data_IF_030373619330
#
_entry.id   IF_030373619330
#
_cell.length_a   1.000
_cell.length_b   1.000
_cell.length_c   1.000
_cell.angle_alpha   90.00
_cell.angle_beta   90.00
_cell.angle_gamma   90.00
#
_symmetry.space_group_name_H-M   'P 1'
#
loop_
_entity.id
_entity.type
_entity.pdbx_description
1 polymer ?
#
# COMPACT_ATOMS: atom_id res chain seq x y z
N UNK A 1 7.89 18.11 -13.57
CA UNK A 1 7.09 18.83 -13.15
C UNK A 1 7.85 19.74 -12.44
N UNK A 2 9.35 20.82 -12.41
CA UNK A 2 9.53 21.18 -11.40
C UNK A 2 9.02 21.75 -10.27
N UNK A 3 7.70 21.98 -10.12
CA UNK A 3 7.18 22.59 -9.25
C UNK A 3 6.79 21.58 -8.15
N UNK A 4 7.07 20.02 -8.15
CA UNK A 4 6.44 18.94 -7.08
C UNK A 4 8.56 18.96 -6.09
N UNK A 5 8.92 19.86 -6.50
CA UNK A 5 9.94 19.53 -6.03
C UNK A 5 11.33 20.58 -5.14
N UNK A 6 10.40 22.18 -4.82
CA UNK A 6 10.86 22.98 -4.35
C UNK A 6 10.87 23.09 -2.56
N UNK A 7 11.31 23.79 -2.18
CA UNK A 7 11.87 23.69 -0.90
C UNK A 7 10.05 23.88 0.49
N UNK A 8 9.26 24.39 -0.23
CA UNK A 8 7.57 24.06 0.13
C UNK A 8 6.84 23.41 -0.64
N UNK A 9 7.53 22.10 -1.25
CA UNK A 9 6.81 20.75 -1.83
C UNK A 9 5.95 20.33 -0.67
N UNK A 10 5.01 19.48 -1.15
CA UNK A 10 4.59 18.46 -0.89
C UNK A 10 5.15 16.96 -0.95
N UNK A 11 6.20 17.09 -1.25
CA UNK A 11 7.69 15.90 -1.62
C UNK A 11 8.42 15.92 -0.36
N UNK A 12 8.04 16.70 0.89
CA UNK A 12 9.48 16.53 1.72
C UNK A 12 8.91 15.24 2.74
N UNK A 13 9.87 14.75 3.40
CA UNK A 13 9.98 14.02 4.45
C UNK A 13 10.28 14.91 5.70
N UNK A 14 9.92 14.80 7.10
CA UNK A 14 8.49 13.93 7.11
C UNK A 14 6.89 14.91 6.70
N UNK A 15 5.92 13.81 6.55
CA UNK A 15 5.08 14.20 4.96
C UNK A 15 4.32 15.97 5.57
N UNK A 16 4.49 16.54 4.52
CA UNK A 16 3.35 17.74 4.11
C UNK A 16 2.57 17.80 4.74
N UNK A 17 2.21 18.50 6.47
CA UNK A 17 1.37 18.44 7.05
C UNK A 17 0.90 19.99 7.26
N UNK A 18 -0.03 20.26 6.47
CA UNK A 18 -0.40 21.44 6.08
C UNK A 18 -1.63 21.44 6.55
N UNK A 19 -2.39 22.23 7.50
CA UNK A 19 -4.08 22.02 7.71
C UNK A 19 -4.37 22.49 6.39
N UNK A 20 -5.66 21.48 6.08
CA UNK A 20 -6.58 21.93 4.91
C UNK A 20 -7.39 23.23 4.70
N UNK A 21 -8.02 23.33 6.25
CA UNK A 21 -8.37 25.08 6.63
C UNK A 21 -7.35 26.09 6.41
N UNK A 22 -5.74 26.18 6.69
CA UNK A 22 -5.23 26.63 6.59
C UNK A 22 -4.95 27.97 5.49
N UNK A 23 -4.58 29.15 5.48
CA UNK A 23 -4.55 29.70 4.04
C UNK A 23 -3.59 29.57 3.20
N UNK A 24 -2.53 29.18 3.73
CA UNK A 24 -0.99 28.18 3.29
C UNK A 24 -1.55 27.25 2.41
N UNK A 25 -2.90 26.15 2.52
CA UNK A 25 -2.82 25.09 1.69
C UNK A 25 -3.83 25.75 0.33
N UNK A 26 -4.34 27.16 0.83
CA UNK A 26 -5.39 27.57 -0.66
C UNK A 26 -4.25 28.44 -1.53
N UNK A 27 -3.17 28.74 -0.96
CA UNK A 27 -2.19 29.22 -2.14
C UNK A 27 -1.37 28.42 -2.67
N UNK A 28 -1.20 27.34 -2.31
CA UNK A 28 -0.35 25.40 -2.18
C UNK A 28 -1.44 25.40 -3.62
N UNK A 29 -2.30 25.31 -3.49
CA UNK A 29 -3.61 24.57 -4.26
C UNK A 29 -3.83 25.56 -5.55
N UNK A 30 -3.93 26.83 -5.26
CA UNK A 30 -4.18 28.25 -6.51
C UNK A 30 -2.76 27.58 -7.36
N UNK A 31 -1.52 27.65 -6.78
CA UNK A 31 -0.36 27.40 -7.66
C UNK A 31 -0.26 26.07 -8.33
N UNK A 32 -0.80 24.63 -7.46
CA UNK A 32 -0.99 23.96 -8.88
C UNK A 32 -2.78 23.89 -9.01
N UNK A 33 -3.17 24.56 -9.49
CA UNK A 33 -4.91 24.16 -10.25
C UNK A 33 -4.49 23.59 -11.25
N UNK A 34 -4.20 23.95 -12.10
CA UNK A 34 -3.41 23.60 -13.60
C UNK A 34 -3.03 22.04 -13.47
N UNK A 35 -1.95 21.57 -12.24
CA UNK A 35 -1.64 20.44 -12.47
C UNK A 35 -2.94 19.34 -11.63
N UNK A 36 -3.66 19.98 -10.45
CA UNK A 36 -4.63 19.21 -10.35
C UNK A 36 -5.17 18.69 -11.18
N UNK A 37 -5.80 19.72 -12.10
CA UNK A 37 -6.83 19.39 -13.16
C UNK A 37 -6.36 18.67 -14.26
N UNK A 38 -4.96 18.37 -14.60
CA UNK A 38 -4.59 17.94 -15.14
C UNK A 38 -4.11 16.28 -14.83
N UNK A 39 -3.82 15.97 -13.27
CA UNK A 39 -4.07 14.81 -12.33
C UNK A 39 -5.61 13.95 -12.56
N UNK A 40 -6.47 14.79 -12.25
CA UNK A 40 -7.91 14.55 -12.46
C UNK A 40 -8.29 13.78 -14.18
N UNK A 41 -8.13 14.96 -14.77
CA UNK A 41 -8.45 14.25 -16.00
C UNK A 41 -7.53 12.78 -16.55
N UNK A 42 -5.99 13.01 -16.26
CA UNK A 42 -5.59 11.57 -16.36
C UNK A 42 -5.79 10.40 -15.49
N UNK A 43 -6.06 10.56 -14.84
CA UNK A 43 -6.31 9.72 -13.09
C UNK A 43 -7.86 8.84 -13.98
N UNK A 44 -8.50 9.47 -14.33
CA UNK A 44 -10.46 9.15 -15.19
C UNK A 44 -9.95 8.67 -16.44
N UNK A 45 -8.52 8.21 -16.63
CA UNK A 45 -8.42 7.52 -17.99
C UNK A 45 -8.85 6.17 -17.69
N UNK A 46 -9.08 4.93 -18.59
CA UNK A 46 -9.26 4.01 -18.21
C UNK A 46 -8.16 3.29 -17.73
N UNK A 47 -6.93 3.44 -17.89
CA UNK A 47 -5.79 3.24 -17.94
C UNK A 47 -4.56 3.81 -17.53
N UNK A 48 -3.58 3.41 -17.28
CA UNK A 48 -2.18 4.10 -17.11
C UNK A 48 -0.98 2.96 -17.86
N UNK A 49 -0.16 3.26 -18.61
CA UNK A 49 0.48 2.39 -18.69
C UNK A 49 2.14 3.13 -18.49
N UNK A 50 2.85 2.26 -18.20
CA UNK A 50 4.19 3.10 -18.22
C UNK A 50 4.96 2.35 -19.40
N UNK A 51 5.97 3.01 -19.92
CA UNK A 51 6.75 2.36 -21.01
C UNK A 51 7.66 1.66 -20.80
N UNK A 52 8.05 0.34 -20.99
CA UNK A 52 9.12 -0.30 -20.34
C UNK A 52 9.73 -1.53 -21.84
N UNK A 53 11.06 -1.88 -21.04
CA UNK A 53 11.68 -2.83 -22.16
C UNK A 53 11.28 -4.31 -21.67
N UNK A 54 10.21 -4.49 -21.77
CA UNK A 54 9.50 -6.14 -21.18
C UNK A 54 10.18 -7.64 -21.79
N UNK A 55 11.24 -6.89 -23.17
CA UNK A 55 11.59 -7.80 -23.50
C UNK A 55 13.09 -8.31 -22.87
N UNK A 56 13.76 -7.43 -21.62
CA UNK A 56 14.92 -7.58 -20.78
C UNK A 56 14.41 -7.41 -19.17
N UNK A 57 13.48 -8.02 -18.73
CA UNK A 57 12.86 -7.51 -17.11
C UNK A 57 14.34 -7.84 -16.31
N UNK A 58 14.39 -7.06 -15.68
CA UNK A 58 15.35 -7.04 -14.49
C UNK A 58 15.43 -5.79 -13.50
N UNK A 59 16.01 -6.03 -12.40
CA UNK A 59 16.24 -5.56 -11.11
C UNK A 59 16.58 -3.99 -11.08
N UNK A 60 17.36 -3.54 -12.38
CA UNK A 60 17.82 -2.10 -12.55
C UNK A 60 17.00 -1.17 -13.51
N UNK A 61 15.39 -2.18 -13.43
CA UNK A 61 14.16 -1.30 -14.28
C UNK A 61 13.82 -0.51 -13.38
N UNK A 62 14.12 1.11 -13.27
CA UNK A 62 13.89 2.30 -13.27
C UNK A 62 12.62 2.34 -12.96
N UNK A 63 11.82 2.90 -11.69
CA UNK A 63 10.37 3.28 -11.47
C UNK A 63 10.45 4.75 -11.63
N UNK A 64 10.42 5.24 -12.06
CA UNK A 64 10.94 7.13 -12.22
C UNK A 64 9.75 7.92 -12.12
N UNK A 65 8.40 7.28 -12.25
CA UNK A 65 6.90 7.61 -11.81
C UNK A 65 6.47 7.07 -10.32
N UNK A 66 7.17 6.29 -9.35
CA UNK A 66 6.73 5.88 -8.50
C UNK A 66 6.77 7.33 -7.46
N UNK A 67 7.89 7.75 -7.04
CA UNK A 67 7.67 8.98 -6.19
C UNK A 67 6.77 10.01 -6.57
N UNK A 68 6.53 10.47 -8.23
CA UNK A 68 5.57 11.41 -8.76
C UNK A 68 4.42 11.28 -8.39
N UNK A 69 4.19 9.75 -8.48
CA UNK A 69 2.61 8.90 -8.17
C UNK A 69 2.14 9.52 -6.84
N UNK A 70 3.18 9.32 -5.68
CA UNK A 70 3.22 9.57 -4.27
C UNK A 70 2.50 11.17 -4.30
N UNK A 71 3.40 12.25 -4.78
CA UNK A 71 3.66 13.47 -4.62
C UNK A 71 2.17 13.82 -5.43
N UNK A 72 1.64 13.62 -6.27
CA UNK A 72 0.43 13.43 -6.79
C UNK A 72 -1.04 13.01 -6.14
N UNK A 73 -0.62 12.16 -5.35
CA UNK A 73 -1.61 11.19 -4.42
C UNK A 73 -1.83 12.49 -2.99
N UNK A 74 -0.92 12.95 -2.26
CA UNK A 74 -0.23 13.84 -1.14
C UNK A 74 -1.25 15.15 -2.19
N UNK A 75 -1.55 15.49 -3.21
CA UNK A 75 -1.69 16.71 -3.62
C UNK A 75 -3.19 16.53 -3.51
N UNK A 76 -3.54 15.87 -4.05
CA UNK A 76 -4.56 15.66 -4.29
C UNK A 76 -5.59 15.04 -2.92
N UNK A 77 -5.05 14.70 -2.08
CA UNK A 77 -5.55 14.53 -0.59
C UNK A 77 -5.60 15.74 0.57
N UNK A 78 -4.59 16.73 -0.44
CA UNK A 78 -4.59 18.43 0.54
C UNK A 78 -5.92 18.71 -0.28
N UNK A 79 -6.15 18.75 -1.50
CA UNK A 79 -7.38 19.23 -2.65
C UNK A 79 -8.48 18.40 -2.34
N UNK A 80 -8.63 17.49 -1.59
CA UNK A 80 -10.10 16.72 -1.45
C UNK A 80 -10.90 17.31 0.25
N UNK A 81 -9.50 17.07 1.19
CA UNK A 81 -9.30 17.28 2.43
C UNK A 81 -10.36 19.06 2.34
N UNK A 82 -9.50 19.69 1.75
CA UNK A 82 -9.73 21.29 1.69
C UNK A 82 -11.21 21.54 0.79
N UNK A 83 -11.36 21.17 0.13
CA UNK A 83 -12.86 20.69 -0.59
C UNK A 83 -13.61 20.40 0.73
N UNK A 84 -13.71 19.78 1.57
CA UNK A 84 -14.36 19.30 2.91
C UNK A 84 -14.99 19.94 3.40
N UNK A 85 -13.23 21.01 3.53
CA UNK A 85 -13.57 22.11 4.77
C UNK A 85 -14.02 23.32 4.32
N UNK A 86 -14.55 23.50 2.93
CA UNK A 86 -14.94 24.36 2.17
C UNK A 86 -16.55 24.29 1.92
N UNK A 87 -16.80 22.88 2.39
CA UNK A 87 -18.39 22.12 2.43
C UNK A 87 -18.86 21.73 0.63
N UNK A 88 -17.47 21.50 -0.33
CA UNK A 88 -17.62 20.71 -1.53
C UNK A 88 -17.20 19.40 -1.25
N UNK A 89 -18.48 18.39 -0.36
CA UNK A 89 -18.35 16.59 -0.20
C UNK A 89 -18.28 15.93 -1.49
N UNK A 90 -19.06 16.99 -2.37
CA UNK A 90 -18.89 15.56 -3.66
C UNK A 90 -17.20 15.95 -4.37
N UNK A 91 -16.93 16.72 -4.33
CA UNK A 91 -15.66 17.60 -5.00
C UNK A 91 -14.65 16.46 -3.81
N UNK A 92 -15.23 16.84 -2.34
CA UNK A 92 -13.96 15.89 -1.68
C UNK A 92 -13.79 14.62 -1.87
N UNK A 93 -14.76 13.56 -1.90
CA UNK A 93 -15.01 12.28 -1.93
C UNK A 93 -14.48 11.82 -3.70
N UNK A 94 -15.02 12.67 -4.72
CA UNK A 94 -14.35 12.70 -5.75
C UNK A 94 -12.75 12.54 -6.21
N UNK A 95 -12.17 13.06 -5.51
CA UNK A 95 -10.64 13.46 -5.42
C UNK A 95 -9.82 12.12 -4.64
N UNK A 96 -10.38 11.47 -3.71
CA UNK A 96 -10.51 10.17 -2.53
C UNK A 96 -10.55 9.08 -2.96
N UNK A 97 -11.70 8.98 -4.20
CA UNK A 97 -11.95 7.96 -5.30
C UNK A 97 -10.43 8.00 -6.34
N UNK A 98 -10.17 9.38 -6.63
CA UNK A 98 -9.25 9.26 -7.77
C UNK A 98 -7.86 9.03 -7.27
N UNK A 99 -7.58 9.38 -5.79
CA UNK A 99 -6.39 9.11 -5.14
C UNK A 99 -6.54 7.14 -4.89
N UNK A 100 -7.50 6.14 -4.68
CA UNK A 100 -7.84 5.06 -4.60
C UNK A 100 -7.30 4.81 -6.39
N UNK A 101 -7.89 5.25 -7.23
CA UNK A 101 -7.76 4.62 -8.45
C UNK A 101 -6.08 5.22 -8.88
N UNK A 102 -5.24 6.00 -8.42
CA UNK A 102 -3.95 6.31 -8.71
C UNK A 102 -3.04 5.23 -7.98
N UNK A 103 -3.61 4.66 -6.63
CA UNK A 103 -2.83 3.57 -6.04
C UNK A 103 -2.73 2.35 -6.87
N UNK A 104 -4.24 1.79 -7.49
CA UNK A 104 -4.69 0.66 -8.68
C UNK A 104 -3.61 0.99 -9.52
N UNK A 105 -3.39 2.11 -9.97
CA UNK A 105 -2.65 2.52 -11.08
C UNK A 105 -1.22 2.17 -10.66
N UNK A 106 -0.65 2.91 -9.76
CA UNK A 106 0.69 2.67 -9.25
C UNK A 106 0.96 0.72 -9.47
N UNK A 107 0.32 -0.23 -8.58
CA UNK A 107 0.23 -1.08 -7.70
C UNK A 107 -0.10 -2.30 -9.52
N UNK A 108 -0.56 -1.49 -10.90
CA UNK A 108 -0.78 -2.23 -11.93
C UNK A 108 0.55 -2.72 -12.24
N UNK A 109 1.78 -2.08 -12.29
CA UNK A 109 3.06 -2.62 -12.75
C UNK A 109 3.57 -4.01 -12.03
N UNK A 110 4.14 -4.65 -12.66
CA UNK A 110 4.32 -6.67 -12.17
C UNK A 110 5.43 -6.30 -11.40
N UNK A 111 5.94 -5.70 -10.31
CA UNK A 111 6.71 -5.39 -9.20
C UNK A 111 6.27 -5.49 -7.69
N UNK A 112 7.41 -5.83 -7.18
CA UNK A 112 6.23 -5.76 -5.85
C UNK A 112 6.42 -4.32 -5.20
N UNK A 113 7.81 -3.55 -4.94
CA UNK A 113 7.71 -1.95 -4.84
C UNK A 113 6.52 -1.30 -5.51
N UNK A 114 6.38 -1.66 -6.49
CA UNK A 114 4.98 -1.04 -7.46
C UNK A 114 3.36 -1.04 -6.75
N UNK A 115 3.68 -2.41 -6.28
CA UNK A 115 2.68 -2.83 -5.34
C UNK A 115 2.60 -2.42 -4.01
N UNK A 116 3.01 -2.13 -3.56
CA UNK A 116 3.73 -1.18 -2.00
C UNK A 116 2.83 -0.12 -2.10
N UNK A 117 4.09 0.76 -3.47
CA UNK A 117 3.95 2.10 -3.55
C UNK A 117 1.94 2.30 -3.89
N UNK A 118 1.49 1.55 -4.66
CA UNK A 118 -0.01 1.61 -4.29
C UNK A 118 -0.40 1.95 -3.14
N UNK A 119 -0.15 0.27 -2.47
CA UNK A 119 -1.04 0.52 -1.33
C UNK A 119 -0.23 1.84 -0.16
N UNK A 120 0.77 2.42 -0.39
CA UNK A 120 0.50 3.73 0.43
C UNK A 120 0.17 4.93 0.16
N UNK A 121 -0.28 4.53 -1.30
CA UNK A 121 -1.04 5.99 -1.95
C UNK A 121 -2.25 5.72 -1.60
N UNK A 122 -3.23 4.36 -1.38
CA UNK A 122 -4.40 3.91 -1.16
C UNK A 122 -4.96 4.01 0.42
N UNK A 123 -3.59 3.60 1.33
CA UNK A 123 -3.87 4.57 2.31
C UNK A 123 -4.13 5.88 2.40
N UNK A 124 -3.09 6.90 1.86
CA UNK A 124 -3.70 8.18 2.15
C UNK A 124 -4.65 8.48 1.43
N UNK A 125 -5.47 7.86 0.84
CA UNK A 125 -7.04 7.72 -0.11
C UNK A 125 -7.91 7.62 1.66
N UNK A 126 -7.82 6.84 2.24
CA UNK A 126 -8.78 6.15 3.30
C UNK A 126 -8.45 6.63 4.43
N UNK A 127 -7.14 7.44 4.77
CA UNK A 127 -7.13 8.90 5.48
C UNK A 127 -7.77 9.60 5.46
N UNK A 128 -7.64 9.97 4.22
CA UNK A 128 -8.48 11.60 3.81
C UNK A 128 -10.12 11.20 3.38
N UNK A 129 -10.62 10.33 3.73
CA UNK A 129 -12.21 9.66 3.80
C UNK A 129 -12.11 9.38 5.27
N UNK A 130 -11.90 9.70 5.84
CA UNK A 130 -11.36 9.57 7.53
C UNK A 130 -11.62 11.19 8.26
N UNK A 131 -11.15 12.11 7.23
CA UNK A 131 -10.83 13.55 7.75
C UNK A 131 -12.12 13.90 6.89
N UNK A 132 -12.52 13.41 6.20
CA UNK A 132 -13.91 14.03 5.11
C UNK A 132 -14.95 14.12 5.65
N UNK A 133 -15.48 12.51 6.52
CA UNK A 133 -16.95 11.91 6.75
C UNK A 133 -17.18 13.13 7.91
N UNK A 134 -16.28 13.65 8.88
CA UNK A 134 -17.34 14.62 9.64
C UNK A 134 -18.12 15.63 9.26
N UNK A 135 -17.39 16.10 7.77
CA UNK A 135 -17.34 17.66 7.20
C UNK A 135 -18.34 17.45 6.26
N UNK A 136 -19.21 15.89 6.09
CA UNK A 136 -20.45 15.66 5.63
C UNK A 136 -21.60 16.12 6.33
N UNK A 137 -22.52 16.72 5.22
CA UNK A 137 -24.10 16.55 5.82
C UNK A 137 -25.15 15.94 5.07
N UNK A 138 -26.67 15.90 5.06
CA UNK A 138 -27.56 15.35 4.92
C UNK A 138 -27.46 15.58 3.32
N UNK A 139 -27.13 16.69 2.78
CA UNK A 139 -27.21 16.72 1.19
C UNK A 139 -26.17 16.06 0.33
N UNK A 140 -24.89 15.36 1.12
CA UNK A 140 -23.99 14.39 0.83
C UNK A 140 -24.24 12.76 0.93
N UNK A 141 -25.34 13.04 1.91
CA UNK A 141 -25.53 11.65 2.49
C UNK A 141 -25.87 10.36 1.31
N UNK A 142 -26.19 10.94 -0.11
CA UNK A 142 -26.14 9.94 -1.38
C UNK A 142 -24.88 10.07 -2.17
N UNK A 143 -24.26 10.83 -1.75
CA UNK A 143 -22.73 10.20 -2.26
C UNK A 143 -22.17 9.10 -2.23
N UNK A 144 -22.62 8.89 -0.47
CA UNK A 144 -21.96 7.57 0.22
C UNK A 144 -22.24 6.06 -0.16
N UNK A 145 -23.53 6.10 -1.26
CA UNK A 145 -24.29 5.19 -2.03
C UNK A 145 -23.86 5.01 -2.96
N UNK A 146 -23.10 5.76 -3.96
CA UNK A 146 -22.73 5.86 -5.83
C UNK A 146 -21.94 4.78 -5.48
N UNK A 147 -21.85 4.72 -7.00
CA UNK A 147 -20.83 3.31 -7.32
C UNK A 147 -19.43 3.41 -6.72
N UNK A 148 -18.93 4.64 -7.52
CA UNK A 148 -17.39 5.08 -7.16
C UNK A 148 -16.75 4.91 -5.72
N UNK A 149 -18.22 5.38 -4.32
CA UNK A 149 -17.74 5.44 -3.23
C UNK A 149 -17.72 3.65 -2.70
N UNK A 150 -18.75 3.08 -3.17
CA UNK A 150 -18.95 1.63 -3.04
C UNK A 150 -17.76 0.88 -3.70
N UNK A 151 -17.32 1.00 -4.69
CA UNK A 151 -16.07 0.12 -5.37
C UNK A 151 -14.87 0.67 -4.66
N UNK A 152 -14.58 1.66 -4.38
CA UNK A 152 -13.19 2.03 -3.45
C UNK A 152 -13.50 1.07 -2.28
N UNK A 153 -14.81 1.77 -1.34
CA UNK A 153 -14.65 0.72 -0.21
C UNK A 153 -14.37 -0.77 -0.34
N UNK A 154 -14.95 -1.43 -1.19
CA UNK A 154 -14.63 -3.48 -1.93
C UNK A 154 -13.32 -3.41 -2.48
N UNK A 155 -12.95 -2.71 -3.07
CA UNK A 155 -11.58 -3.00 -3.50
C UNK A 155 -10.15 -2.28 -2.79
N UNK A 156 -9.55 -3.45 -2.21
CA UNK A 156 -8.22 -2.99 -1.88
C UNK A 156 -6.95 -3.45 -2.44
N UNK A 157 -5.90 -3.34 -2.87
CA UNK A 157 -5.06 -3.45 -3.57
C UNK A 157 -4.27 -4.69 -3.32
N UNK A 158 -3.83 -5.47 -4.47
CA UNK A 158 -3.32 -6.78 -4.41
C UNK A 158 -2.06 -7.08 -5.04
N UNK A 159 -1.14 -7.86 -4.21
CA UNK A 159 0.10 -7.73 -4.62
C UNK A 159 0.25 -8.85 -5.89
N UNK A 160 -1.01 -10.06 -6.04
CA UNK A 160 -0.75 -11.43 -6.38
C UNK A 160 0.32 -11.24 -7.71
N UNK A 161 -0.28 -10.32 -8.60
CA UNK A 161 0.08 -9.94 -9.92
C UNK A 161 1.58 -9.78 -9.90
N UNK A 162 2.15 -9.01 -8.88
CA UNK A 162 3.79 -8.50 -8.88
C UNK A 162 4.52 -9.62 -7.92
N UNK A 163 3.90 -10.75 -7.24
CA UNK A 163 4.68 -11.82 -6.92
C UNK A 163 4.38 -12.73 -8.38
N UNK A 164 4.01 -12.85 -9.10
CA UNK A 164 4.31 -13.38 -10.62
C UNK A 164 5.37 -12.84 -10.97
N UNK A 165 5.18 -11.74 -11.31
CA UNK A 165 6.61 -10.57 -12.09
C UNK A 165 7.91 -10.64 -11.31
N UNK A 166 7.87 -10.77 -10.52
CA UNK A 166 9.14 -10.44 -9.41
C UNK A 166 9.39 -12.20 -9.68
N UNK A 167 8.77 -13.16 -9.63
CA UNK A 167 9.31 -14.74 -9.63
C UNK A 167 9.84 -14.30 -11.50
N UNK A 168 9.29 -13.90 -12.31
CA UNK A 168 9.53 -13.69 -13.66
C UNK A 168 10.85 -13.33 -14.02
N UNK A 169 11.19 -11.90 -13.47
CA UNK A 169 12.02 -11.32 -13.01
C UNK A 169 13.30 -11.97 -12.81
N UNK A 170 13.27 -12.66 -11.86
CA UNK A 170 14.58 -13.47 -11.04
C UNK A 170 14.66 -14.84 -11.86
N UNK A 171 13.87 -14.92 -12.24
CA UNK A 171 13.96 -16.38 -13.30
C UNK A 171 14.26 -15.72 -14.51
N UNK A 172 14.38 -14.64 -15.15
CA UNK A 172 14.77 -14.35 -16.62
C UNK A 172 16.55 -13.66 -16.07
N UNK A 173 16.50 -13.27 -15.00
CA UNK A 173 18.16 -13.21 -14.42
C UNK A 173 18.87 -14.03 -14.62
N UNK A 174 18.30 -15.29 -13.36
CA UNK A 174 18.69 -16.54 -13.42
C UNK A 174 19.03 -17.19 -14.92
N UNK A 175 18.07 -17.12 -15.73
CA UNK A 175 18.21 -17.36 -17.23
C UNK A 175 19.58 -17.29 -18.06
N UNK A 176 19.73 -15.59 -17.88
CA UNK A 176 20.37 -14.90 -18.39
C UNK A 176 21.97 -15.58 -17.73
N UNK A 177 22.31 -15.85 -16.57
CA UNK A 177 23.18 -16.39 -15.44
C UNK A 177 23.21 -17.69 -16.28
N UNK A 178 22.58 -18.54 -16.36
CA UNK A 178 22.84 -19.47 -17.23
C UNK A 178 23.14 -19.79 -18.36
N UNK A 179 22.68 -18.68 -19.76
CA UNK A 179 23.23 -18.80 -20.98
C UNK A 179 24.62 -18.38 -20.81
N UNK A 180 25.29 -17.73 -20.01
CA UNK A 180 26.42 -17.25 -19.79
C UNK A 180 26.73 -15.93 -20.75
N UNK A 181 25.58 -15.31 -21.28
CA UNK A 181 25.46 -14.03 -21.86
C UNK A 181 25.59 -13.20 -20.67
N UNK A 182 26.98 -12.25 -21.60
CA UNK A 182 27.43 -11.36 -20.75
C UNK A 182 27.21 -10.19 -19.82
N UNK A 183 25.90 -10.32 -19.92
CA UNK A 183 24.16 -9.09 -19.56
C UNK A 183 24.36 -9.18 -17.82
N UNK A 184 24.45 -9.83 -17.39
CA UNK A 184 24.62 -9.60 -15.74
C UNK A 184 25.90 -10.70 -15.24
N UNK A 185 26.34 -10.65 -14.21
CA UNK A 185 27.32 -11.50 -13.95
C UNK A 185 27.12 -11.60 -11.91
N UNK A 186 27.33 -12.85 -11.26
CA UNK A 186 26.40 -13.21 -10.22
C UNK A 186 26.97 -11.82 -8.87
N UNK A 187 28.44 -11.13 -9.35
CA UNK A 187 28.29 -9.80 -8.68
C UNK A 187 27.90 -8.96 -8.95
N UNK A 188 27.42 -8.88 -10.57
CA UNK A 188 26.46 -7.72 -10.30
C UNK A 188 25.17 -8.15 -9.85
N UNK A 189 25.05 -9.16 -9.58
CA UNK A 189 23.60 -9.42 -9.22
C UNK A 189 23.50 -8.93 -7.62
N UNK A 190 24.37 -9.51 -6.91
CA UNK A 190 24.68 -9.06 -5.58
C UNK A 190 24.90 -7.24 -5.47
N UNK A 191 25.43 -6.49 -6.26
CA UNK A 191 25.87 -5.18 -5.95
C UNK A 191 24.37 -4.94 -5.75
N UNK A 192 23.48 -4.96 -7.32
CA UNK A 192 22.09 -4.52 -7.59
C UNK A 192 21.23 -4.61 -6.30
N UNK A 193 21.56 -5.94 -5.63
CA UNK A 193 20.47 -5.77 -4.48
C UNK A 193 20.81 -5.28 -3.40
N UNK A 194 22.28 -5.36 -2.96
CA UNK A 194 22.81 -4.50 -2.13
C UNK A 194 22.45 -2.99 -2.13
N UNK A 195 21.94 -2.29 -2.92
CA UNK A 195 21.89 -1.17 -3.32
C UNK A 195 22.94 -0.24 -2.97
N UNK A 196 24.18 -0.94 -3.67
CA UNK A 196 25.45 -0.37 -3.65
C UNK A 196 25.43 0.73 -4.69
N UNK A 197 25.39 1.97 -4.23
CA UNK A 197 25.38 3.17 -5.28
C UNK A 197 26.53 3.42 -6.40
N UNK A 198 27.65 2.25 -6.48
CA UNK A 198 29.28 2.01 -6.89
C UNK A 198 28.84 1.43 -7.80
N UNK A 199 29.16 2.00 -9.57
CA UNK A 199 29.42 1.41 -10.26
C UNK A 199 29.63 -0.07 -10.24
N UNK A 200 29.30 -1.29 -11.22
CA UNK A 200 29.93 -2.82 -11.23
C UNK A 200 31.07 -2.33 -11.47
N UNK A 201 32.16 -2.76 -10.10
CA UNK A 201 33.69 -2.77 -10.75
C UNK A 201 33.76 -3.85 -11.18
N UNK A 202 34.60 -4.11 -12.06
CA UNK A 202 34.68 -5.30 -12.83
C UNK A 202 35.58 -6.30 -11.93
N UNK A 203 35.28 -7.16 -10.89
CA UNK A 203 35.90 -8.18 -10.06
C UNK A 203 36.53 -9.08 -10.68
N UNK A 204 37.95 -9.62 -10.30
CA UNK A 204 38.65 -9.57 -11.18
C UNK A 204 38.86 -11.60 -10.93
N UNK A 205 38.27 -11.93 -9.88
CA UNK A 205 37.52 -13.03 -9.96
C UNK A 205 36.25 -13.59 -10.48
N UNK A 206 35.32 -12.17 -11.24
CA UNK A 206 33.61 -12.41 -11.21
C UNK A 206 33.54 -13.66 -11.97
N UNK A 207 34.30 -13.56 -13.57
CA UNK A 207 33.99 -15.00 -14.34
C UNK A 207 34.16 -16.47 -13.97
N UNK A 208 35.31 -16.58 -12.84
CA UNK A 208 35.18 -17.65 -11.95
C UNK A 208 34.32 -17.85 -10.70
N UNK A 209 33.68 -16.87 -10.16
CA UNK A 209 32.37 -17.02 -9.48
C UNK A 209 31.28 -17.37 -10.07
N UNK A 210 31.06 -16.87 -11.17
CA UNK A 210 29.64 -16.93 -12.02
C UNK A 210 29.93 -18.47 -12.60
N UNK A 211 31.11 -18.87 -13.37
CA UNK A 211 31.14 -20.31 -13.53
C UNK A 211 30.60 -21.44 -12.12
N UNK A 212 31.37 -21.37 -11.09
CA UNK A 212 31.07 -22.19 -10.01
C UNK A 212 29.83 -22.08 -9.78
N UNK A 213 29.37 -20.61 -9.49
CA UNK A 213 27.51 -20.03 -9.22
C UNK A 213 26.41 -21.28 -10.12
N UNK A 214 27.19 -21.00 -11.74
CA UNK A 214 26.48 -21.75 -12.16
C UNK A 214 26.38 -23.43 -12.74
N UNK A 215 27.50 -23.68 -12.77
CA UNK A 215 27.89 -24.92 -11.92
C UNK A 215 27.39 -26.09 -10.84
N UNK A 216 27.56 -24.92 -10.02
CA UNK A 216 27.18 -25.99 -8.27
C UNK A 216 25.92 -25.15 -7.78
N UNK A 217 25.32 -24.35 -8.11
CA UNK A 217 24.30 -23.65 -6.95
C UNK A 217 23.08 -23.13 -8.45
N UNK A 218 23.81 -22.75 -9.42
CA UNK A 218 22.12 -22.59 -10.19
C UNK A 218 21.28 -23.43 -10.21
N UNK A 219 21.53 -24.40 -10.41
CA UNK A 219 20.06 -25.57 -10.84
C UNK A 219 19.00 -25.41 -9.51
N UNK A 220 19.72 -25.20 -8.31
CA UNK A 220 19.12 -25.74 -7.05
C UNK A 220 18.70 -24.41 -6.39
N UNK A 221 19.30 -23.00 -6.50
CA UNK A 221 18.07 -21.35 -6.72
C UNK A 221 17.21 -21.57 -7.45
N UNK A 222 17.33 -21.80 -9.00
CA UNK A 222 16.06 -22.04 -9.69
C UNK A 222 14.62 -22.78 -8.67
N UNK A 223 15.32 -23.67 -8.88
CA UNK A 223 14.38 -24.88 -8.42
C UNK A 223 14.05 -24.55 -6.92
N UNK A 224 14.62 -23.71 -5.95
CA UNK A 224 14.58 -23.59 -4.46
C UNK A 224 13.57 -22.00 -4.73
N UNK A 225 14.01 -21.25 -5.66
CA UNK A 225 13.22 -20.27 -5.99
C UNK A 225 11.77 -20.17 -6.34
N UNK A 226 11.67 -21.32 -7.50
CA UNK A 226 10.54 -21.55 -8.62
C UNK A 226 9.22 -22.45 -7.01
N UNK A 227 10.02 -23.18 -5.88
CA UNK A 227 9.37 -23.52 -4.82
C UNK A 227 8.85 -22.60 -3.67
N UNK A 228 9.70 -21.59 -3.80
CA UNK A 228 9.34 -20.20 -2.49
C UNK A 228 8.72 -19.77 -3.26
N UNK A 229 8.38 -18.94 -4.45
CA UNK A 229 7.66 -18.58 -4.96
C UNK A 229 6.06 -18.66 -4.97
N UNK A 230 6.22 -19.91 -5.34
CA UNK A 230 4.50 -20.94 -5.60
C UNK A 230 4.13 -20.65 -4.10
N UNK A 231 4.64 -20.91 -2.89
CA UNK A 231 4.26 -20.95 -1.74
C UNK A 231 3.86 -19.60 -1.25
N UNK A 232 4.85 -18.50 -1.59
CA UNK A 232 4.05 -17.00 -1.14
C UNK A 232 2.88 -17.32 -1.90
N UNK A 233 2.98 -17.17 -3.34
CA UNK A 233 1.57 -17.01 -4.41
C UNK A 233 0.99 -17.73 -3.66
N UNK A 234 0.62 -18.88 -2.72
CA UNK A 234 -0.39 -19.95 -2.22
C UNK A 234 -0.96 -18.64 -1.31
N UNK A 235 -0.11 -18.47 -0.28
CA UNK A 235 -0.70 -17.55 0.81
C UNK A 235 -1.33 -16.42 0.08
N UNK A 236 -0.64 -15.46 -0.51
CA UNK A 236 -1.07 -14.44 -1.28
C UNK A 236 -2.55 -14.74 -2.01
N UNK A 237 -2.77 -15.89 -1.88
CA UNK A 237 -3.94 -16.21 -2.93
C UNK A 237 -4.98 -16.27 -2.07
N UNK A 238 -4.25 -17.01 -0.76
CA UNK A 238 -5.38 -17.38 0.19
C UNK A 238 -6.38 -15.90 0.96
N UNK A 239 -5.45 -14.95 1.03
CA UNK A 239 -6.34 -13.71 1.31
C UNK A 239 -6.77 -12.87 0.58
N UNK A 240 -7.65 -14.04 -0.70
CA UNK A 240 -7.81 -13.30 -1.61
C UNK A 240 -9.64 -14.11 -1.69
N UNK A 241 -9.55 -14.85 -1.03
CA UNK A 241 -10.84 -15.61 -0.36
C UNK A 241 -11.78 -15.14 0.32
N UNK A 242 -13.01 -15.12 0.09
CA UNK A 242 -14.06 -14.56 0.60
C UNK A 242 -14.20 -14.90 2.00
N UNK A 243 -14.12 -15.38 2.25
CA UNK A 243 -13.28 -16.02 4.15
C UNK A 243 -11.92 -16.47 4.03
N UNK A 244 -11.16 -15.04 4.03
CA UNK A 244 -9.43 -15.56 3.90
C UNK A 244 -9.09 -15.81 5.53
N UNK A 245 -7.69 -16.79 5.63
CA UNK A 245 -7.18 -17.64 6.63
C UNK A 245 -6.93 -15.85 7.58
N UNK A 246 -6.96 -16.41 9.03
CA UNK A 246 -6.79 -14.98 9.85
C UNK A 246 -4.74 -14.81 9.61
N UNK A 247 -4.88 -13.62 10.27
CA UNK A 247 -3.64 -13.38 9.70
C UNK A 247 -2.27 -13.84 10.75
N UNK A 248 -2.84 -14.43 11.68
CA UNK A 248 -1.74 -15.55 12.53
C UNK A 248 -1.21 -16.57 12.03
N UNK A 249 -2.39 -17.50 11.12
CA UNK A 249 -2.39 -18.10 10.00
C UNK A 249 -1.17 -18.37 9.06
N UNK A 250 -1.43 -17.12 7.98
CA UNK A 250 -0.96 -16.08 7.01
C UNK A 250 0.43 -15.60 7.95
N UNK A 251 1.08 -15.38 8.81
CA UNK A 251 2.07 -15.19 9.71
C UNK A 251 3.05 -16.38 9.35
N UNK A 252 2.46 -17.48 10.47
CA UNK A 252 2.69 -18.95 10.36
C UNK A 252 3.27 -19.44 8.98
N UNK A 253 2.22 -19.18 8.28
CA UNK A 253 2.81 -19.81 6.97
C UNK A 253 3.30 -19.15 6.41
N UNK A 254 4.19 -17.95 6.18
CA UNK A 254 5.38 -17.04 6.18
C UNK A 254 6.42 -17.39 6.43
N UNK A 255 6.47 -17.30 7.90
CA UNK A 255 7.70 -17.61 8.53
C UNK A 255 7.93 -19.44 8.24
N UNK A 256 7.33 -19.65 8.12
CA UNK A 256 7.48 -21.48 7.53
C UNK A 256 7.98 -21.45 6.46
N UNK A 257 7.78 -20.31 5.54
CA UNK A 257 8.63 -20.42 4.47
C UNK A 257 10.00 -19.76 4.65
N UNK A 258 9.83 -18.89 5.62
CA UNK A 258 11.86 -18.56 5.80
C UNK A 258 12.15 -19.32 6.75
N UNK A 259 11.83 -19.84 7.36
CA UNK A 259 12.87 -21.23 8.11
C UNK A 259 13.04 -22.05 6.94
N UNK A 260 12.16 -22.61 6.44
CA UNK A 260 12.85 -24.03 5.41
C UNK A 260 13.60 -22.73 4.60
N UNK A 261 13.50 -21.64 3.95
CA UNK A 261 14.67 -20.88 3.17
C UNK A 261 16.05 -20.62 4.06
N UNK A 262 16.20 -20.82 5.55
CA UNK A 262 17.26 -20.27 6.23
C UNK A 262 17.63 -22.32 6.01
N UNK A 263 16.77 -23.73 5.89
CA UNK A 263 17.65 -24.95 5.98
C UNK A 263 17.99 -25.33 4.51
N UNK A 264 17.62 -24.68 3.80
CA UNK A 264 17.10 -25.59 2.30
C UNK A 264 16.84 -24.65 1.09
N UNK A 265 16.93 -23.46 1.48
CA UNK A 265 17.01 -22.40 0.41
C UNK A 265 18.37 -22.23 -0.34
N UNK A 266 18.09 -21.78 -1.64
CA UNK A 266 18.96 -21.24 -2.75
C UNK A 266 19.74 -20.13 -2.29
N UNK A 267 20.67 -19.48 -2.36
CA UNK A 267 21.47 -18.25 -2.22
C UNK A 267 20.75 -17.35 -2.62
N UNK A 268 19.89 -17.22 -3.75
CA UNK A 268 19.38 -15.97 -4.19
C UNK A 268 17.70 -16.01 -3.33
N UNK A 269 17.35 -17.60 -3.10
CA UNK A 269 15.85 -17.58 -2.41
C UNK A 269 16.21 -17.01 -0.68
N UNK A 270 17.31 -17.08 -0.17
CA UNK A 270 17.13 -16.23 1.21
C UNK A 270 17.70 -15.01 1.18
N UNK A 271 18.16 -13.86 0.22
CA UNK A 271 18.08 -13.26 -0.45
C UNK A 271 17.06 -12.09 -0.15
N UNK A 272 15.74 -12.76 -0.64
CA UNK A 272 14.64 -12.24 -1.04
C UNK A 272 13.17 -12.71 -0.25
N UNK A 273 13.57 -13.14 1.13
CA UNK A 273 12.84 -14.00 2.03
C UNK A 273 12.28 -12.84 3.01
N UNK A 274 13.11 -11.73 3.13
CA UNK A 274 12.46 -10.84 4.05
C UNK A 274 11.36 -9.57 3.72
N UNK A 275 11.08 -9.39 2.26
CA UNK A 275 10.38 -8.47 1.24
C UNK A 275 9.21 -8.69 0.81
N UNK A 276 9.04 -10.27 0.93
CA UNK A 276 8.21 -11.14 0.24
C UNK A 276 6.79 -11.12 1.66
N UNK A 277 6.90 -11.39 2.60
CA UNK A 277 6.25 -11.30 3.97
C UNK A 277 6.15 -10.55 4.67
N UNK A 278 7.16 -9.03 3.96
CA UNK A 278 6.95 -7.44 4.07
C UNK A 278 5.23 -7.34 3.14
N UNK A 279 5.54 -7.76 2.12
CA UNK A 279 4.29 -7.53 0.66
C UNK A 279 3.05 -7.96 1.06
N UNK A 280 3.24 -9.36 1.55
CA UNK A 280 1.67 -9.93 2.72
C UNK A 280 1.52 -9.13 3.68
N UNK A 281 2.11 -8.90 4.49
CA UNK A 281 1.59 -8.08 5.89
C UNK A 281 0.64 -6.55 5.39
N UNK A 282 1.47 -6.21 4.38
CA UNK A 282 1.57 -4.68 3.57
C UNK A 282 0.04 -4.79 3.08
N UNK A 283 -0.23 -5.88 2.27
CA UNK A 283 -1.38 -5.94 1.81
C UNK A 283 -2.67 -6.65 2.78
N UNK A 284 -2.49 -6.81 3.83
CA UNK A 284 -3.33 -7.51 4.87
C UNK A 284 -3.93 -6.14 5.67
N UNK A 285 -2.72 -5.40 5.93
CA UNK A 285 -3.03 -4.04 6.54
C UNK A 285 -3.73 -3.29 5.53
N UNK A 286 -3.59 -2.79 4.24
CA UNK A 286 -4.51 -2.42 3.61
C UNK A 286 -5.89 -2.70 3.51
N UNK A 287 -6.17 -4.09 3.61
CA UNK A 287 -7.43 -4.89 3.19
C UNK A 287 -7.95 -4.23 4.67
N UNK A 288 -7.59 -4.37 5.77
CA UNK A 288 -8.32 -4.18 7.16
C UNK A 288 -8.31 -2.56 7.19
N UNK A 289 -7.93 -1.55 6.52
CA UNK A 289 -8.02 -0.44 6.48
C UNK A 289 -9.44 -0.11 5.98
N UNK A 290 -9.44 -0.60 5.02
CA UNK A 290 -10.89 -0.67 3.96
C UNK A 290 -11.85 -1.35 4.89
N UNK A 291 -11.90 -2.56 5.38
CA UNK A 291 -13.21 -2.67 6.50
C UNK A 291 -13.28 -1.35 7.36
N UNK A 292 -12.30 -1.38 7.98
CA UNK A 292 -12.12 0.04 8.72
C UNK A 292 -13.02 0.97 8.44
N UNK A 293 -12.33 1.62 7.34
CA UNK A 293 -12.96 2.87 6.52
C UNK A 293 -14.74 2.47 6.34
N UNK A 294 -15.14 1.08 6.17
CA UNK A 294 -16.65 0.12 5.86
C UNK A 294 -17.48 0.85 7.59
N UNK A 295 -17.01 0.58 8.43
CA UNK A 295 -17.58 1.21 9.85
C UNK A 295 -17.89 2.52 9.75
N UNK A 296 -16.29 3.59 9.34
CA UNK A 296 -16.58 4.74 9.70
C UNK A 296 -18.11 5.48 8.64
N UNK A 297 -18.02 4.66 6.91
CA UNK A 297 -18.93 5.31 6.45
C UNK A 297 -20.04 4.76 6.65
N UNK A 298 -20.57 3.58 7.13
CA UNK A 298 -21.75 3.04 8.33
C UNK A 298 -21.99 3.81 8.91
N UNK A 299 -21.20 4.46 9.88
CA UNK A 299 -21.44 5.33 11.32
C UNK A 299 -21.53 6.87 10.60
N UNK A 300 -21.13 7.39 9.44
CA UNK A 300 -21.34 8.61 8.69
C UNK A 300 -22.97 7.89 8.34
N UNK A 301 -23.05 7.26 7.62
CA UNK A 301 -24.68 7.66 6.80
C UNK A 301 -25.45 7.33 7.94
N UNK A 302 -25.79 6.63 8.92
CA UNK A 302 -26.04 6.72 10.41
C UNK A 302 -26.45 8.10 11.10
N UNK A 303 -25.59 8.68 11.61
CA UNK A 303 -24.90 9.99 11.50
C UNK A 303 -26.27 11.02 11.11
N UNK A 304 -25.92 10.73 9.82
CA UNK A 304 -26.73 11.32 8.80
C UNK A 304 -27.85 11.64 8.61
N UNK A 305 -28.31 10.58 8.88
CA UNK A 305 -29.75 9.59 8.67
C UNK A 305 -30.68 9.71 9.96
N UNK A 306 -29.83 11.00 11.37
CA UNK A 306 -30.31 11.23 12.46
C UNK A 306 -30.52 10.02 13.25
N UNK A 307 -29.30 8.92 13.11
CA UNK A 307 -28.89 8.34 14.91
C UNK A 307 -27.82 8.66 15.31
N UNK A 308 -28.72 8.72 16.80
CA UNK A 308 -27.68 8.97 17.91
C UNK A 308 -26.62 8.22 18.39
N UNK A 309 -25.14 8.44 17.46
CA UNK A 309 -24.00 7.28 17.99
C UNK A 309 -23.35 7.73 19.17
N UNK A 310 -24.59 8.43 20.07
CA UNK A 310 -23.81 8.11 21.43
C UNK A 310 -23.41 7.41 22.41
N UNK A 311 -24.51 6.59 22.65
CA UNK A 311 -24.47 5.26 23.44
C UNK A 311 -24.11 4.36 22.57
N UNK A 312 -24.09 3.88 21.42
CA UNK A 312 -23.24 2.65 20.81
C UNK A 312 -22.18 3.22 19.80
N UNK A 313 -20.99 2.86 19.73
CA UNK A 313 -20.20 3.16 18.76
C UNK A 313 -20.37 2.09 17.12
N UNK A 314 -21.43 1.45 17.37
CA UNK A 314 -21.27 0.27 16.27
C UNK A 314 -22.73 1.00 16.01
N UNK A 315 -23.38 1.48 14.44
CA UNK A 315 -24.61 1.77 14.28
C UNK A 315 -25.27 0.79 14.21
N UNK A 316 -26.81 0.98 14.19
CA UNK A 316 -27.58 0.29 14.57
C UNK A 316 -27.57 -0.48 13.13
N UNK A 317 -27.16 -0.32 12.00
CA UNK A 317 -27.30 -0.36 10.77
C UNK A 317 -26.21 -2.22 10.21
N UNK A 318 -25.46 -1.97 11.29
CA UNK A 318 -23.88 -2.95 11.38
C UNK A 318 -24.84 -3.80 12.72
N UNK A 319 -25.64 -5.21 12.03
CA UNK A 319 -25.89 -5.90 13.26
C UNK A 319 -24.34 -6.21 14.73
N UNK A 320 -23.33 -6.23 14.17
CA UNK A 320 -21.85 -6.24 14.46
C UNK A 320 -20.77 -6.20 14.03
N UNK A 321 -19.98 -5.04 14.43
CA UNK A 321 -18.37 -4.93 13.75
C UNK A 321 -17.97 -5.65 12.75
N UNK A 322 -17.71 -6.04 12.01
CA UNK A 322 -17.06 -6.85 10.89
C UNK A 322 -15.98 -7.86 11.98
N UNK A 323 -15.51 -8.93 11.51
CA UNK A 323 -14.28 -9.26 12.54
C UNK A 323 -13.15 -9.07 12.01
N UNK A 324 -12.54 -8.83 13.40
CA UNK A 324 -11.21 -8.27 12.83
C UNK A 324 -9.90 -9.46 12.08
N UNK A 325 -9.20 -9.47 10.99
CA UNK A 325 -8.60 -9.79 10.30
C UNK A 325 -7.08 -10.59 11.01
N UNK A 326 -7.03 -9.41 12.11
CA UNK A 326 -5.98 -10.07 13.13
C UNK A 326 -6.17 -10.95 14.09
N UNK A 327 -7.34 -11.24 14.59
CA UNK A 327 -7.30 -12.17 15.27
C UNK A 327 -8.49 -13.44 14.97
N UNK A 328 -8.47 -14.67 15.89
CA UNK A 328 -9.39 -15.81 15.70
C UNK A 328 -10.58 -15.75 15.71
N UNK A 329 -11.18 -14.85 16.68
CA UNK A 329 -12.61 -14.66 16.54
C UNK A 329 -13.12 -13.46 17.25
N UNK A 330 -12.68 -12.08 17.31
CA UNK A 330 -12.78 -10.45 17.93
C UNK A 330 -13.49 -9.99 16.57
N UNK A 331 -13.94 -9.34 17.31
CA UNK A 331 -14.77 -7.99 15.92
C UNK A 331 -13.42 -6.90 16.09
N UNK A 332 -13.54 -5.92 14.44
CA UNK A 332 -12.97 -5.11 14.85
C UNK A 332 -12.74 -3.81 16.11
N UNK A 333 -12.30 -3.32 16.84
CA UNK A 333 -12.42 -2.25 18.11
C UNK A 333 -12.79 -1.10 17.58
N UNK A 334 -13.62 -0.35 18.27
CA UNK A 334 -14.25 0.96 17.86
C UNK A 334 -14.66 1.88 19.23
N UNK A 335 -13.61 2.92 19.22
CA UNK A 335 -13.29 4.02 20.50
C UNK A 335 -14.31 5.20 19.88
N UNK A 336 -14.87 5.61 21.05
CA UNK A 336 -14.64 7.13 21.16
C UNK A 336 -14.26 7.78 22.25
N UNK A 337 -13.16 8.88 21.76
CA UNK A 337 -12.65 9.65 22.32
C UNK A 337 -12.98 11.48 22.26
N UNK A 338 -12.95 12.19 22.82
CA UNK A 338 -13.31 14.18 22.84
C UNK A 338 -12.39 13.78 21.37
N UNK A 339 -11.78 13.80 21.24
CA UNK A 339 -10.81 14.13 19.68
C UNK A 339 -11.48 13.30 18.73
N UNK A 340 -12.51 12.61 18.98
CA UNK A 340 -13.39 11.90 17.73
C UNK A 340 -13.53 9.97 17.71
N UNK A 341 -13.35 9.44 16.51
CA UNK A 341 -13.64 8.44 16.31
C UNK A 341 -12.67 7.50 16.33
N UNK A 342 -12.14 6.27 16.72
CA UNK A 342 -11.34 5.34 16.36
C UNK A 342 -11.86 4.38 15.82
N UNK A 343 -11.64 3.56 14.87
CA UNK A 343 -12.22 2.23 14.86
C UNK A 343 -10.66 1.59 13.97
N UNK A 344 -10.34 0.11 14.59
CA UNK A 344 -8.99 -0.37 14.51
C UNK A 344 -8.97 -1.67 14.88
N UNK A 345 -7.84 -2.72 14.49
CA UNK A 345 -7.28 -4.07 14.32
C UNK A 345 -6.22 -4.04 15.50
N UNK A 346 -5.81 -5.12 16.04
CA UNK A 346 -4.93 -5.10 16.73
C UNK A 346 -4.04 -5.22 16.18
N UNK A 347 -4.12 -5.33 15.12
CA UNK A 347 -2.38 -5.57 14.30
C UNK A 347 -1.69 -6.73 13.96
N UNK A 348 -0.41 -6.78 13.69
CA UNK A 348 0.26 -8.11 13.13
C UNK A 348 0.86 -8.80 14.15
N UNK A 349 0.96 -7.74 15.68
CA UNK A 349 1.40 -8.74 16.76
C UNK A 349 0.19 -9.44 18.01
N UNK A 350 -0.94 -8.76 17.24
CA UNK A 350 -2.52 -9.65 18.01
C UNK A 350 -2.61 -9.27 19.37
N UNK A 351 -1.60 -7.55 19.50
CA UNK A 351 -1.74 -7.38 20.96
C UNK A 351 -2.66 -6.24 20.74
N UNK A 352 -3.58 -5.43 21.50
CA UNK A 352 -4.59 -4.13 21.64
C UNK A 352 -3.85 -3.34 22.59
N UNK A 353 -2.98 -2.75 21.84
CA UNK A 353 -2.10 -1.83 21.68
C UNK A 353 -3.18 0.16 22.35
N UNK A 354 -4.85 0.07 22.17
CA UNK A 354 -5.49 0.84 22.17
C UNK A 354 -5.67 2.20 20.79
N UNK A 355 -4.95 1.61 19.94
CA UNK A 355 -5.79 2.26 18.25
C UNK A 355 -4.24 2.63 17.88
N UNK A 356 -3.78 3.20 16.48
CA UNK A 356 -3.23 3.78 15.87
C UNK A 356 -2.98 4.92 16.48
N UNK A 357 -1.26 5.26 16.47
CA UNK A 357 -1.03 6.61 16.79
C UNK A 357 -1.75 7.65 16.07
N UNK A 358 -1.49 8.53 17.03
CA UNK A 358 -1.93 10.03 16.15
C UNK A 358 -1.17 10.40 14.92
N UNK A 359 -2.23 11.18 14.08
CA UNK A 359 -1.34 11.70 12.91
C UNK A 359 -0.30 12.71 12.97
N UNK A 360 0.80 12.35 13.12
CA UNK A 360 2.49 13.20 13.21
C UNK A 360 2.60 12.80 14.42
N UNK A 361 2.55 12.01 15.19
CA UNK A 361 2.63 11.47 16.83
C UNK A 361 3.61 10.24 16.21
N UNK A 362 4.49 10.59 17.15
CA UNK A 362 5.69 8.69 17.46
C UNK A 362 4.31 7.48 17.39
N UNK A 363 4.42 6.53 17.24
CA UNK A 363 3.85 5.65 17.75
C UNK A 363 4.51 4.74 18.98
N UNK A 364 3.37 5.64 20.17
CA UNK A 364 3.47 4.85 21.34
C UNK A 364 4.29 3.45 21.37
N UNK A 365 5.46 3.33 21.88
CA UNK A 365 6.21 2.07 21.94
C UNK A 365 6.10 0.98 21.30
N UNK A 366 6.25 1.09 19.80
CA UNK A 366 5.83 0.10 18.74
C UNK A 366 4.75 -0.43 18.41
N UNK A 367 3.44 0.03 18.44
CA UNK A 367 2.11 -0.49 18.36
C UNK A 367 1.96 -0.63 16.79
N UNK A 368 1.42 -1.75 16.51
CA UNK A 368 1.28 -1.81 15.42
C UNK A 368 0.05 -2.23 14.73
N UNK A 369 -0.87 -1.19 15.55
CA UNK A 369 -2.43 -1.16 15.16
C UNK A 369 -3.25 -1.07 14.43
N UNK A 370 -4.05 -1.35 13.48
CA UNK A 370 -4.22 -0.82 12.09
C UNK A 370 -5.39 -0.09 12.25
N UNK A 371 -5.62 0.98 12.10
CA UNK A 371 -7.03 1.98 12.00
C UNK A 371 -6.85 3.28 11.41
N UNK A 372 -8.11 3.70 11.61
CA UNK A 372 -8.63 4.67 10.90
C UNK A 372 -8.70 6.08 12.15
N UNK A 373 -8.73 7.14 11.71
CA UNK A 373 -9.30 8.41 13.38
C UNK A 373 -10.23 9.30 12.12
N UNK A 374 -11.36 9.04 12.31
CA UNK A 374 -12.33 10.17 12.38
C UNK A 374 -13.00 11.31 12.97
N UNK A 375 -12.00 12.66 13.39
CA UNK A 375 -11.98 14.15 13.75
C UNK A 375 -13.90 13.70 14.31
N UNK A 376 -14.08 14.63 15.32
CA UNK A 376 -15.38 15.60 15.28
C UNK A 376 -15.18 16.49 14.68
N UNK A 377 -16.03 17.11 14.09
CA UNK A 377 -16.71 18.16 13.61
C UNK A 377 -16.32 19.44 13.80
#
# INVERSE_FOLDING_TARGET
>A
DAALTEENSPSQDPPFTVDASAPEATAILERHAATLDLLRRAIDRPGCRFERDWSRPSFDMLLEEAQSMRKAARLLALAARRAAADGDGAGALADIVRIHRLGLQAASEPFLVSCLVGQAIDRLALEALADTLPRLDEADLRLLDEEPVRDFLATSITCQRAFLGDEAVVLATLGDLADGSRRTSTMALLGAWHQSSKSPQAYPLDRLFSLLYRCFILPADIAGYRHIMRRYQDVVGSTLFAKPDPHPAVVKQATAIEDELESRGGFVSLLLAPSLSGAIAAQMRGKTLHDVAGVLVAATRARLAGESLAASPVPAALAALPRDPFTADKPLFAKRSDDGWVVYSVGPDGEDDGGPAARGADAENGSDDVGLRMPVR
#
